data_IF_199224906716
#
_entry.id   IF_199224906716
#
_cell.length_a   1.000
_cell.length_b   1.000
_cell.length_c   1.000
_cell.angle_alpha   90.00
_cell.angle_beta   90.00
_cell.angle_gamma   90.00
#
_symmetry.space_group_name_H-M   'P 1'
#
loop_
_entity.id
_entity.type
_entity.pdbx_description
1 polymer ?
2 water ?
#
# COMPACT_ATOMS: atom_id res chain seq x y z
N UNK A 15 -8.99 23.13 -4.24
CA UNK A 15 -9.51 24.54 -4.24
C UNK A 15 -10.58 24.74 -3.16
N UNK A 16 -11.51 23.80 -3.09
CA UNK A 16 -12.57 23.79 -2.10
C UNK A 16 -12.45 22.44 -1.41
N UNK A 17 -12.27 22.46 -0.11
CA UNK A 17 -12.02 21.20 0.61
C UNK A 17 -13.29 20.34 0.66
N UNK A 18 -13.14 19.01 0.61
CA UNK A 18 -14.32 18.15 0.57
C UNK A 18 -15.17 18.23 1.82
N UNK A 19 -16.45 17.85 1.69
CA UNK A 19 -17.33 17.72 2.86
C UNK A 19 -16.97 16.52 3.70
N UNK A 20 -16.50 15.46 3.04
CA UNK A 20 -16.16 14.22 3.74
C UNK A 20 -15.37 13.36 2.77
N UNK A 21 -14.88 12.23 3.29
CA UNK A 21 -13.96 11.35 2.54
C UNK A 21 -14.44 9.91 2.52
N UNK A 22 -14.17 9.24 1.40
CA UNK A 22 -14.23 7.79 1.31
C UNK A 22 -12.83 7.35 1.70
N UNK A 23 -12.76 6.48 2.70
CA UNK A 23 -11.52 6.11 3.38
C UNK A 23 -11.10 4.71 2.90
N UNK A 24 -9.83 4.58 2.50
CA UNK A 24 -9.28 3.28 2.12
C UNK A 24 -7.96 3.11 2.86
N UNK A 25 -7.83 2.03 3.63
CA UNK A 25 -6.57 1.72 4.32
C UNK A 25 -5.70 0.86 3.40
N UNK A 26 -4.40 1.13 3.39
CA UNK A 26 -3.46 0.39 2.55
C UNK A 26 -2.41 -0.15 3.49
N UNK A 27 -2.21 -1.46 3.49
CA UNK A 27 -1.32 -2.06 4.49
C UNK A 27 -0.62 -3.30 3.95
N UNK A 28 0.43 -3.73 4.67
CA UNK A 28 1.19 -4.88 4.29
C UNK A 28 2.68 -4.64 4.24
N UNK A 29 3.35 -5.30 3.29
CA UNK A 29 4.80 -5.13 3.16
C UNK A 29 5.17 -4.43 1.84
N UNK A 30 6.36 -4.66 1.32
CA UNK A 30 6.89 -3.83 0.24
C UNK A 30 5.99 -3.64 -0.96
N UNK A 31 5.28 -4.68 -1.39
CA UNK A 31 4.51 -4.55 -2.63
C UNK A 31 3.19 -3.79 -2.50
N UNK A 32 2.84 -3.46 -1.27
CA UNK A 32 1.67 -2.61 -0.97
C UNK A 32 2.03 -1.12 -1.08
N UNK A 33 3.32 -0.84 -1.03
CA UNK A 33 3.80 0.54 -0.88
C UNK A 33 4.78 0.93 -1.97
N UNK A 34 5.54 2.01 -1.75
CA UNK A 34 6.32 2.57 -2.80
C UNK A 34 7.66 1.85 -2.96
N UNK A 35 7.65 0.76 -3.72
CA UNK A 35 8.87 0.05 -4.08
C UNK A 35 9.09 0.04 -5.59
N UNK A 36 8.28 0.78 -6.36
CA UNK A 36 8.58 1.00 -7.78
C UNK A 36 9.82 1.85 -7.96
N UNK A 37 10.80 1.35 -8.71
CA UNK A 37 12.09 2.07 -8.86
C UNK A 37 12.17 3.00 -10.07
N UNK A 38 11.24 2.90 -11.03
CA UNK A 38 11.21 3.81 -12.13
C UNK A 38 10.77 5.21 -11.69
N UNK A 39 11.19 6.19 -12.49
CA UNK A 39 11.02 7.61 -12.19
C UNK A 39 9.57 8.03 -11.92
N UNK A 40 9.31 8.82 -10.85
CA UNK A 40 7.97 9.41 -10.67
C UNK A 40 7.64 10.39 -11.78
N UNK A 41 6.35 10.54 -12.08
CA UNK A 41 5.94 11.38 -13.20
C UNK A 41 4.91 12.36 -12.65
N UNK A 42 5.36 13.34 -11.84
CA UNK A 42 4.41 14.17 -11.09
C UNK A 42 3.54 15.10 -11.94
N UNK A 43 3.88 15.30 -13.20
CA UNK A 43 3.03 16.12 -14.07
C UNK A 43 1.94 15.30 -14.78
N UNK A 44 2.04 13.98 -14.67
CA UNK A 44 1.19 13.11 -15.46
C UNK A 44 0.49 12.12 -14.55
N UNK A 45 0.91 10.87 -14.65
CA UNK A 45 0.26 9.74 -14.00
C UNK A 45 0.45 9.80 -12.49
N UNK A 46 1.50 10.49 -12.01
CA UNK A 46 1.70 10.63 -10.56
C UNK A 46 1.34 12.01 -10.00
N UNK A 47 0.51 12.76 -10.72
CA UNK A 47 0.11 14.08 -10.24
C UNK A 47 -0.79 13.95 -9.00
N UNK A 48 -0.47 14.71 -7.94
CA UNK A 48 -1.37 14.76 -6.78
C UNK A 48 -2.66 15.47 -7.20
N UNK A 49 -3.74 15.28 -6.46
CA UNK A 49 -5.02 15.93 -6.77
C UNK A 49 -5.56 16.54 -5.49
N UNK A 50 -6.16 17.75 -5.57
CA UNK A 50 -6.63 18.37 -4.32
C UNK A 50 -7.68 17.59 -3.52
N UNK A 51 -8.37 16.65 -4.17
CA UNK A 51 -9.39 15.88 -3.49
C UNK A 51 -8.87 14.55 -2.92
N UNK A 52 -7.57 14.29 -3.10
CA UNK A 52 -7.02 12.97 -2.76
C UNK A 52 -5.94 13.17 -1.71
N UNK A 53 -6.21 12.65 -0.52
CA UNK A 53 -5.45 12.94 0.71
C UNK A 53 -4.93 11.66 1.36
N UNK A 54 -4.04 11.83 2.32
CA UNK A 54 -3.58 10.72 3.14
C UNK A 54 -3.43 11.19 4.56
N UNK A 55 -3.37 10.25 5.49
CA UNK A 55 -3.00 10.59 6.86
C UNK A 55 -1.48 10.63 7.00
N UNK A 56 -0.97 11.79 7.43
CA UNK A 56 0.48 11.99 7.55
C UNK A 56 1.14 11.14 8.62
N UNK A 57 2.46 10.97 8.47
CA UNK A 57 3.28 10.24 9.42
C UNK A 57 4.58 10.98 9.67
N UNK A 58 5.22 11.43 8.60
CA UNK A 58 6.60 11.95 8.68
C UNK A 58 6.53 13.38 9.21
N UNK A 59 7.70 13.97 9.46
CA UNK A 59 7.76 15.32 10.01
C UNK A 59 7.49 16.39 8.94
N UNK A 60 7.59 16.01 7.66
CA UNK A 60 7.25 16.90 6.56
C UNK A 60 6.47 16.11 5.55
N UNK A 61 5.74 16.80 4.67
CA UNK A 61 4.91 16.07 3.71
C UNK A 61 5.77 15.29 2.73
N UNK A 62 6.93 15.85 2.43
CA UNK A 62 7.92 15.27 1.53
C UNK A 62 9.23 16.05 1.76
N UNK A 63 10.37 15.56 1.23
CA UNK A 63 11.60 16.28 1.56
C UNK A 63 11.57 17.71 1.00
N UNK A 64 11.70 18.68 1.90
CA UNK A 64 11.71 20.08 1.51
C UNK A 64 10.33 20.68 1.48
N UNK A 65 9.33 19.90 1.93
CA UNK A 65 7.94 20.33 1.90
C UNK A 65 7.51 20.84 3.28
N UNK A 66 6.25 21.22 3.42
CA UNK A 66 5.76 21.74 4.70
C UNK A 66 5.82 20.76 5.87
N UNK A 67 5.89 21.30 7.10
CA UNK A 67 5.72 20.52 8.33
C UNK A 67 4.38 19.83 8.30
N UNK A 68 4.31 18.67 8.92
CA UNK A 68 3.02 18.06 9.23
C UNK A 68 3.13 17.25 10.49
N UNK A 69 1.98 17.02 11.12
CA UNK A 69 1.87 16.20 12.32
C UNK A 69 1.28 14.86 11.95
N UNK A 70 1.48 13.88 12.83
CA UNK A 70 0.96 12.54 12.67
C UNK A 70 -0.56 12.62 12.53
N UNK A 71 -1.08 11.95 11.52
CA UNK A 71 -2.52 11.92 11.25
C UNK A 71 -3.13 13.22 10.68
N UNK A 72 -2.28 14.19 10.35
CA UNK A 72 -2.77 15.35 9.63
C UNK A 72 -3.30 14.87 8.26
N UNK A 73 -4.34 15.51 7.79
CA UNK A 73 -4.76 15.37 6.40
C UNK A 73 -3.78 16.15 5.50
N UNK A 74 -3.11 15.43 4.60
CA UNK A 74 -2.17 16.05 3.66
C UNK A 74 -2.36 15.45 2.25
N UNK A 75 -1.79 16.09 1.23
CA UNK A 75 -1.90 15.51 -0.11
C UNK A 75 -1.32 14.10 -0.21
N UNK A 76 -1.99 13.24 -0.95
CA UNK A 76 -1.43 11.93 -1.25
C UNK A 76 -0.55 12.05 -2.48
N UNK A 77 0.64 11.45 -2.44
CA UNK A 77 1.54 11.55 -3.57
C UNK A 77 2.00 10.16 -3.98
N UNK A 78 2.93 10.10 -4.92
CA UNK A 78 3.44 8.79 -5.39
C UNK A 78 4.23 8.02 -4.35
N UNK A 79 4.69 8.69 -3.29
CA UNK A 79 5.50 8.03 -2.26
C UNK A 79 4.90 8.31 -0.89
N UNK A 80 3.91 7.48 -0.46
CA UNK A 80 3.10 7.81 0.72
C UNK A 80 3.79 7.67 2.07
N UNK A 81 3.04 8.06 3.10
CA UNK A 81 3.47 8.09 4.48
C UNK A 81 3.31 6.75 5.19
N UNK A 82 3.86 5.71 4.58
CA UNK A 82 3.88 4.39 5.21
C UNK A 82 4.85 4.39 6.38
N UNK A 83 4.84 3.30 7.16
CA UNK A 83 5.71 3.18 8.33
C UNK A 83 7.17 3.26 7.92
N UNK A 84 7.49 2.65 6.78
CA UNK A 84 8.81 2.83 6.19
C UNK A 84 8.84 4.01 5.21
N UNK A 85 9.79 4.91 5.42
CA UNK A 85 9.90 6.13 4.63
C UNK A 85 10.81 5.93 3.42
N UNK A 86 10.20 5.91 2.23
CA UNK A 86 10.95 5.67 0.99
C UNK A 86 11.27 6.95 0.21
N UNK A 87 10.93 8.11 0.78
CA UNK A 87 10.91 9.35 0.03
C UNK A 87 12.27 9.86 -0.40
N UNK A 88 13.33 9.35 0.23
CA UNK A 88 14.71 9.67 -0.16
C UNK A 88 15.40 8.64 -1.08
N UNK A 89 14.67 7.59 -1.48
CA UNK A 89 15.24 6.64 -2.42
C UNK A 89 15.10 7.18 -3.84
N UNK A 90 15.74 8.30 -4.15
CA UNK A 90 15.56 8.95 -5.44
C UNK A 90 16.10 8.15 -6.58
N UNK A 91 15.42 8.26 -7.72
CA UNK A 91 15.92 7.75 -8.97
C UNK A 91 17.13 8.60 -9.40
N UNK A 92 18.20 7.98 -9.92
CA UNK A 92 19.37 8.79 -10.36
C UNK A 92 19.07 9.96 -11.32
N UNK A 93 18.03 9.81 -12.13
CA UNK A 93 17.70 10.81 -13.18
C UNK A 93 16.52 11.70 -12.76
N UNK A 94 16.23 11.75 -11.46
CA UNK A 94 15.27 12.72 -10.95
C UNK A 94 15.91 14.11 -10.91
N UNK A 95 15.25 15.07 -11.59
CA UNK A 95 15.66 16.49 -11.65
C UNK A 95 15.29 17.21 -10.36
N UNK A 96 14.00 17.21 -10.07
CA UNK A 96 13.45 18.00 -9.00
C UNK A 96 13.08 17.09 -7.86
N UNK A 97 13.89 17.12 -6.81
CA UNK A 97 13.68 16.26 -5.62
C UNK A 97 12.57 16.74 -4.68
N UNK A 98 11.91 17.83 -5.05
CA UNK A 98 10.70 18.32 -4.39
C UNK A 98 9.44 17.70 -4.95
N UNK A 99 9.54 17.23 -6.19
CA UNK A 99 8.38 16.66 -6.88
C UNK A 99 8.60 15.23 -7.33
N UNK A 100 9.84 14.90 -7.68
CA UNK A 100 10.20 13.57 -8.23
C UNK A 100 11.01 12.73 -7.25
N UNK A 101 10.73 12.89 -5.97
CA UNK A 101 11.46 12.23 -4.90
C UNK A 101 11.10 10.75 -4.79
N UNK A 102 12.05 9.92 -4.41
CA UNK A 102 11.70 8.59 -3.94
C UNK A 102 11.24 7.58 -4.97
N UNK A 103 10.61 6.54 -4.45
CA UNK A 103 10.07 5.45 -5.25
C UNK A 103 8.58 5.65 -5.46
N UNK A 104 7.94 4.76 -6.23
CA UNK A 104 6.54 4.94 -6.60
C UNK A 104 5.69 3.81 -6.02
N UNK A 105 4.57 4.18 -5.39
CA UNK A 105 3.57 3.24 -4.88
C UNK A 105 2.22 3.47 -5.55
N UNK A 106 1.37 2.44 -5.57
CA UNK A 106 0.09 2.48 -6.26
C UNK A 106 -1.05 3.16 -5.52
N UNK A 107 -0.89 3.58 -4.25
CA UNK A 107 -2.04 4.11 -3.49
C UNK A 107 -2.64 5.32 -4.24
N UNK A 108 -1.75 6.18 -4.77
CA UNK A 108 -2.21 7.38 -5.48
C UNK A 108 -3.08 7.02 -6.69
N UNK A 109 -2.67 5.99 -7.42
CA UNK A 109 -3.32 5.58 -8.68
C UNK A 109 -4.63 4.88 -8.43
N UNK A 110 -4.69 4.13 -7.34
CA UNK A 110 -5.99 3.57 -6.88
C UNK A 110 -6.96 4.71 -6.59
N UNK A 111 -6.52 5.67 -5.77
CA UNK A 111 -7.31 6.82 -5.44
C UNK A 111 -7.75 7.62 -6.69
N UNK A 112 -6.84 7.89 -7.61
CA UNK A 112 -7.19 8.67 -8.80
C UNK A 112 -8.21 7.92 -9.63
N UNK A 113 -8.08 6.59 -9.72
CA UNK A 113 -9.00 5.81 -10.55
C UNK A 113 -10.39 5.63 -9.91
N UNK A 114 -10.47 5.76 -8.58
CA UNK A 114 -11.75 5.73 -7.85
C UNK A 114 -12.51 7.07 -7.86
N UNK A 115 -11.76 8.18 -7.92
CA UNK A 115 -12.34 9.49 -7.73
C UNK A 115 -13.51 9.78 -8.67
N UNK A 116 -13.43 9.33 -9.95
CA UNK A 116 -14.56 9.74 -10.82
C UNK A 116 -15.88 9.13 -10.41
N UNK A 117 -15.85 8.13 -9.54
CA UNK A 117 -17.04 7.39 -9.17
C UNK A 117 -17.75 7.84 -7.89
N UNK A 118 -17.20 8.86 -7.25
CA UNK A 118 -17.75 9.32 -5.96
C UNK A 118 -18.34 10.73 -6.09
N UNK A 119 -19.16 11.18 -5.10
CA UNK A 119 -19.82 12.47 -5.27
C UNK A 119 -18.87 13.66 -5.35
N UNK A 120 -19.25 14.72 -6.07
CA UNK A 120 -18.38 15.92 -6.19
C UNK A 120 -17.89 16.51 -4.86
N UNK A 121 -18.64 16.32 -3.78
CA UNK A 121 -18.36 16.95 -2.51
C UNK A 121 -17.58 16.01 -1.58
N UNK A 122 -17.16 14.89 -2.14
CA UNK A 122 -16.35 13.90 -1.41
C UNK A 122 -14.93 13.85 -1.96
N UNK A 123 -13.99 13.47 -1.09
CA UNK A 123 -12.65 13.18 -1.55
C UNK A 123 -12.31 11.74 -1.18
N UNK A 124 -11.06 11.36 -1.40
CA UNK A 124 -10.57 10.03 -1.07
C UNK A 124 -9.45 10.25 -0.05
N UNK A 125 -9.47 9.46 1.03
CA UNK A 125 -8.50 9.56 2.12
C UNK A 125 -7.85 8.21 2.29
N UNK A 126 -6.57 8.13 1.91
CA UNK A 126 -5.82 6.88 2.05
C UNK A 126 -5.16 6.84 3.44
N UNK A 127 -5.18 5.67 4.08
CA UNK A 127 -4.53 5.46 5.37
C UNK A 127 -3.34 4.48 5.15
N UNK A 128 -2.12 5.04 4.93
CA UNK A 128 -0.98 4.19 4.59
C UNK A 128 -0.34 3.60 5.84
N UNK A 129 -0.36 2.27 5.91
CA UNK A 129 0.18 1.50 7.03
C UNK A 129 1.05 0.33 6.60
N UNK A 130 1.96 0.56 5.65
CA UNK A 130 2.82 -0.51 5.14
C UNK A 130 4.21 -0.44 5.70
N UNK A 131 4.90 -1.57 5.70
CA UNK A 131 6.26 -1.63 6.20
C UNK A 131 7.00 -2.68 5.37
N UNK A 132 8.01 -2.27 4.61
CA UNK A 132 8.82 -3.24 3.86
C UNK A 132 9.45 -4.21 4.82
N UNK A 133 9.54 -5.48 4.39
CA UNK A 133 10.20 -6.53 5.15
C UNK A 133 9.53 -6.87 6.46
N UNK A 134 8.21 -6.72 6.48
CA UNK A 134 7.42 -7.06 7.64
C UNK A 134 6.78 -8.45 7.44
N UNK A 135 6.42 -9.09 8.55
CA UNK A 135 5.97 -10.48 8.48
C UNK A 135 5.22 -10.87 9.74
N UNK A 136 4.53 -12.01 9.67
CA UNK A 136 3.94 -12.59 10.87
C UNK A 136 4.87 -13.49 11.62
N UNK A 137 5.82 -14.09 10.90
CA UNK A 137 6.69 -15.13 11.48
C UNK A 137 8.14 -14.72 11.73
N UNK A 138 8.47 -13.47 11.45
CA UNK A 138 9.81 -12.93 11.64
C UNK A 138 9.71 -11.43 11.68
N UNK A 139 10.66 -10.80 12.37
CA UNK A 139 10.78 -9.36 12.37
C UNK A 139 10.66 -8.79 13.78
N UNK A 140 11.46 -7.76 14.06
CA UNK A 140 11.40 -7.05 15.35
C UNK A 140 10.01 -6.49 15.63
N UNK A 141 9.57 -6.54 16.90
CA UNK A 141 8.29 -5.92 17.29
C UNK A 141 8.27 -4.42 17.07
N UNK A 142 9.38 -3.76 17.39
CA UNK A 142 9.41 -2.31 17.50
C UNK A 142 8.52 -1.83 18.64
N UNK A 143 8.13 -0.57 18.61
CA UNK A 143 7.28 0.02 19.63
C UNK A 143 6.19 0.84 18.97
N UNK A 144 5.18 1.22 19.75
CA UNK A 144 4.13 2.10 19.26
C UNK A 144 4.12 3.37 20.10
N UNK A 145 4.11 4.53 19.44
CA UNK A 145 4.05 5.85 20.08
C UNK A 145 2.69 6.47 19.77
N UNK A 146 2.00 6.95 20.81
CA UNK A 146 0.67 7.55 20.63
C UNK A 146 0.69 8.75 19.70
N UNK A 147 1.74 9.55 19.83
CA UNK A 147 1.84 10.79 19.14
C UNK A 147 2.37 10.60 17.72
N UNK A 148 3.08 9.50 17.47
CA UNK A 148 3.80 9.34 16.19
C UNK A 148 3.66 7.98 15.47
N UNK A 149 2.95 7.03 16.06
CA UNK A 149 2.66 5.75 15.39
C UNK A 149 3.77 4.75 15.56
N UNK A 150 3.72 3.69 14.74
CA UNK A 150 4.72 2.59 14.84
C UNK A 150 6.14 3.08 14.62
N UNK A 151 7.11 2.53 15.40
CA UNK A 151 8.51 2.90 15.29
C UNK A 151 9.06 2.44 13.94
N UNK A 152 10.16 3.06 13.52
CA UNK A 152 10.86 2.69 12.26
C UNK A 152 11.16 1.21 12.18
N UNK A 153 11.40 0.57 13.33
CA UNK A 153 11.77 -0.84 13.40
C UNK A 153 10.61 -1.81 13.73
N UNK A 154 9.38 -1.37 13.61
CA UNK A 154 8.24 -2.28 13.80
C UNK A 154 8.07 -3.09 12.51
N UNK A 155 8.35 -4.40 12.58
CA UNK A 155 8.38 -5.26 11.39
C UNK A 155 7.58 -6.51 11.59
N UNK A 156 6.87 -6.61 12.71
CA UNK A 156 6.09 -7.80 13.01
C UNK A 156 4.60 -7.53 12.94
N UNK A 157 3.90 -8.20 12.03
CA UNK A 157 2.44 -8.16 12.01
C UNK A 157 1.93 -9.22 12.99
N UNK A 158 0.70 -9.03 13.47
CA UNK A 158 0.05 -9.98 14.39
C UNK A 158 -0.81 -9.18 15.34
N UNK A 159 -1.81 -9.81 15.92
CA UNK A 159 -2.70 -9.05 16.80
C UNK A 159 -1.87 -8.45 17.94
N UNK A 160 -2.13 -7.16 18.19
CA UNK A 160 -1.47 -6.31 19.20
C UNK A 160 0.01 -5.90 19.07
N UNK A 161 0.64 -6.23 17.95
CA UNK A 161 1.95 -5.65 17.64
C UNK A 161 1.83 -4.16 17.32
N UNK A 162 2.94 -3.40 17.40
CA UNK A 162 2.94 -2.01 16.97
C UNK A 162 2.35 -1.77 15.58
N UNK A 163 2.66 -2.64 14.62
CA UNK A 163 2.10 -2.48 13.27
C UNK A 163 0.59 -2.65 13.28
N UNK A 164 0.07 -3.60 14.06
CA UNK A 164 -1.37 -3.77 14.17
C UNK A 164 -2.03 -2.54 14.81
N UNK A 165 -1.41 -2.02 15.87
CA UNK A 165 -1.91 -0.84 16.59
C UNK A 165 -1.99 0.36 15.70
N UNK A 166 -0.99 0.48 14.82
CA UNK A 166 -0.86 1.58 13.87
C UNK A 166 -1.98 1.46 12.81
N UNK A 167 -2.19 0.24 12.32
CA UNK A 167 -3.27 -0.06 11.39
C UNK A 167 -4.66 0.31 11.94
N UNK A 168 -4.94 -0.16 13.16
CA UNK A 168 -6.24 0.09 13.81
C UNK A 168 -6.39 1.55 14.22
N UNK A 169 -5.35 2.10 14.85
CA UNK A 169 -5.38 3.46 15.35
C UNK A 169 -5.52 4.50 14.24
N UNK A 170 -4.80 4.31 13.13
CA UNK A 170 -4.90 5.23 12.00
C UNK A 170 -6.23 5.10 11.23
N UNK A 171 -6.73 3.87 11.10
CA UNK A 171 -8.04 3.69 10.44
C UNK A 171 -9.14 4.35 11.26
N UNK A 172 -9.09 4.15 12.59
CA UNK A 172 -10.07 4.77 13.48
C UNK A 172 -9.99 6.28 13.37
N UNK A 173 -8.76 6.83 13.37
CA UNK A 173 -8.52 8.27 13.33
C UNK A 173 -9.13 8.86 12.08
N UNK A 174 -9.02 8.11 10.98
CA UNK A 174 -9.56 8.58 9.71
C UNK A 174 -11.08 8.69 9.76
N UNK A 175 -11.71 7.73 10.42
CA UNK A 175 -13.19 7.70 10.55
C UNK A 175 -13.69 8.73 11.55
N UNK A 176 -12.98 8.85 12.67
CA UNK A 176 -13.29 9.83 13.73
C UNK A 176 -13.19 11.29 13.30
N UNK A 177 -12.30 11.57 12.35
CA UNK A 177 -12.10 12.92 11.80
C UNK A 177 -13.39 13.61 11.33
N UNK A 178 -14.29 12.84 10.75
CA UNK A 178 -15.52 13.37 10.16
C UNK A 178 -16.56 12.25 10.20
N UNK A 179 -17.67 12.41 10.97
CA UNK A 179 -18.63 11.32 11.06
C UNK A 179 -19.29 10.94 9.73
N UNK A 180 -19.16 11.79 8.71
CA UNK A 180 -19.66 11.47 7.37
C UNK A 180 -18.66 10.66 6.52
N UNK A 181 -17.47 10.41 7.05
CA UNK A 181 -16.51 9.62 6.31
C UNK A 181 -17.02 8.20 6.17
N UNK A 182 -16.73 7.56 5.02
CA UNK A 182 -17.23 6.22 4.72
C UNK A 182 -16.04 5.30 4.44
N UNK A 183 -16.03 4.11 5.04
CA UNK A 183 -14.89 3.17 4.91
C UNK A 183 -15.09 2.23 3.72
N UNK A 184 -14.13 2.19 2.82
CA UNK A 184 -14.24 1.35 1.63
C UNK A 184 -13.59 -0.01 1.83
N UNK A 185 -12.71 -0.11 2.84
CA UNK A 185 -12.03 -1.38 3.10
C UNK A 185 -10.52 -1.24 3.17
N UNK A 186 -9.84 -2.38 3.20
CA UNK A 186 -8.39 -2.45 3.35
C UNK A 186 -7.82 -3.06 2.08
N UNK A 187 -6.82 -2.40 1.50
CA UNK A 187 -5.98 -2.98 0.46
C UNK A 187 -4.75 -3.52 1.15
N UNK A 188 -4.64 -4.84 1.13
CA UNK A 188 -3.60 -5.58 1.86
C UNK A 188 -2.72 -6.30 0.85
N UNK A 189 -1.39 -6.10 0.89
CA UNK A 189 -0.49 -6.91 0.09
C UNK A 189 0.63 -7.30 0.99
N UNK A 190 0.63 -8.56 1.39
CA UNK A 190 1.60 -9.08 2.34
C UNK A 190 1.68 -10.58 2.22
N UNK A 191 2.89 -11.09 2.50
CA UNK A 191 3.10 -12.53 2.57
C UNK A 191 4.50 -12.93 2.21
N UNK A 192 5.16 -12.08 1.39
CA UNK A 192 6.44 -12.42 0.77
C UNK A 192 7.46 -12.97 1.77
N UNK A 193 7.70 -12.24 2.86
CA UNK A 193 8.76 -12.71 3.79
C UNK A 193 8.35 -13.98 4.52
N UNK A 194 7.07 -14.11 4.77
CA UNK A 194 6.56 -15.34 5.41
C UNK A 194 6.73 -16.58 4.52
N UNK A 195 6.78 -16.40 3.20
CA UNK A 195 7.02 -17.50 2.28
C UNK A 195 8.35 -18.18 2.53
N UNK A 196 9.31 -17.45 3.09
CA UNK A 196 10.68 -17.90 3.24
C UNK A 196 10.93 -18.67 4.52
N UNK A 197 10.05 -18.50 5.52
CA UNK A 197 10.36 -19.01 6.86
C UNK A 197 9.92 -20.46 7.00
N UNK A 198 10.53 -21.17 7.95
CA UNK A 198 10.17 -22.57 8.18
C UNK A 198 8.76 -22.63 8.79
N UNK A 199 8.31 -21.52 9.35
CA UNK A 199 6.97 -21.42 9.94
C UNK A 199 5.89 -20.81 9.02
N UNK A 200 6.08 -20.90 7.71
CA UNK A 200 5.15 -20.28 6.75
C UNK A 200 3.71 -20.74 6.93
N UNK A 201 3.53 -21.98 7.42
CA UNK A 201 2.22 -22.57 7.49
C UNK A 201 1.36 -21.99 8.61
N UNK A 202 1.99 -21.28 9.55
CA UNK A 202 1.24 -20.56 10.57
C UNK A 202 0.62 -19.24 10.06
N UNK A 203 1.06 -18.76 8.90
CA UNK A 203 0.59 -17.45 8.42
C UNK A 203 -0.94 -17.41 8.28
N UNK A 204 -1.57 -18.42 7.66
CA UNK A 204 -3.04 -18.26 7.52
C UNK A 204 -3.80 -17.97 8.83
N UNK A 205 -3.48 -18.70 9.88
CA UNK A 205 -4.14 -18.42 11.15
C UNK A 205 -3.76 -17.08 11.76
N UNK A 206 -2.48 -16.68 11.63
CA UNK A 206 -2.06 -15.37 12.13
C UNK A 206 -2.79 -14.25 11.42
N UNK A 207 -2.87 -14.34 10.09
CA UNK A 207 -3.60 -13.37 9.28
C UNK A 207 -5.09 -13.35 9.65
N UNK A 208 -5.71 -14.53 9.70
CA UNK A 208 -7.14 -14.59 10.03
C UNK A 208 -7.42 -13.98 11.39
N UNK A 209 -6.56 -14.26 12.37
CA UNK A 209 -6.76 -13.71 13.70
C UNK A 209 -6.66 -12.20 13.72
N UNK A 210 -5.75 -11.66 12.92
CA UNK A 210 -5.59 -10.21 12.83
C UNK A 210 -6.77 -9.53 12.15
N UNK A 211 -7.28 -10.15 11.11
CA UNK A 211 -8.48 -9.62 10.45
C UNK A 211 -9.67 -9.65 11.42
N UNK A 212 -9.86 -10.74 12.16
CA UNK A 212 -10.96 -10.75 13.14
C UNK A 212 -10.77 -9.69 14.25
N UNK A 213 -9.53 -9.48 14.68
CA UNK A 213 -9.25 -8.45 15.70
C UNK A 213 -9.54 -7.05 15.16
N UNK A 214 -9.13 -6.80 13.93
CA UNK A 214 -9.39 -5.55 13.25
C UNK A 214 -10.91 -5.26 13.22
N UNK A 215 -11.68 -6.26 12.85
CA UNK A 215 -13.14 -6.12 12.72
C UNK A 215 -13.82 -5.88 14.07
N UNK A 216 -13.34 -6.57 15.12
CA UNK A 216 -13.83 -6.34 16.48
C UNK A 216 -13.53 -4.89 16.87
N UNK A 217 -12.29 -4.44 16.61
CA UNK A 217 -11.84 -3.12 17.02
C UNK A 217 -12.46 -1.93 16.27
N UNK A 218 -13.03 -2.18 15.09
CA UNK A 218 -13.62 -1.13 14.26
C UNK A 218 -15.15 -1.19 14.24
N UNK A 219 -15.70 -2.29 14.74
CA UNK A 219 -17.13 -2.58 14.66
C UNK A 219 -18.05 -1.45 15.13
N UNK A 220 -17.63 -0.76 16.20
CA UNK A 220 -18.40 0.32 16.81
C UNK A 220 -18.59 1.54 15.88
N UNK A 221 -17.82 1.58 14.80
CA UNK A 221 -17.95 2.65 13.79
C UNK A 221 -18.86 2.19 12.67
N UNK A 222 -19.72 1.22 12.98
CA UNK A 222 -20.70 0.65 12.04
C UNK A 222 -21.40 1.70 11.18
N UNK A 223 -21.74 2.82 11.79
CA UNK A 223 -22.41 3.91 11.10
C UNK A 223 -21.62 4.39 9.87
N UNK A 224 -20.31 4.09 9.86
CA UNK A 224 -19.39 4.60 8.84
C UNK A 224 -18.81 3.48 7.97
N UNK A 225 -19.24 2.24 8.23
CA UNK A 225 -18.79 1.07 7.49
C UNK A 225 -19.73 0.73 6.33
N UNK A 226 -20.60 1.69 6.00
CA UNK A 226 -21.69 1.49 5.05
C UNK A 226 -22.58 0.33 5.49
N UNK A 230 -18.09 -6.39 8.53
CA UNK A 230 -16.95 -7.15 8.00
C UNK A 230 -16.42 -6.41 6.77
N UNK A 231 -15.79 -5.26 7.00
CA UNK A 231 -15.29 -4.43 5.91
C UNK A 231 -14.36 -5.29 5.05
N UNK A 232 -14.47 -5.19 3.71
CA UNK A 232 -13.63 -5.98 2.83
C UNK A 232 -12.12 -5.73 2.95
N UNK A 233 -11.39 -6.82 2.89
CA UNK A 233 -9.95 -6.84 2.71
C UNK A 233 -9.70 -7.30 1.28
N UNK A 234 -9.15 -6.40 0.48
CA UNK A 234 -8.73 -6.69 -0.88
C UNK A 234 -7.27 -7.10 -0.84
N UNK A 235 -7.06 -8.40 -0.98
CA UNK A 235 -5.73 -8.95 -0.73
C UNK A 235 -5.06 -9.19 -2.08
N UNK A 236 -3.96 -8.49 -2.32
CA UNK A 236 -3.29 -8.57 -3.61
C UNK A 236 -2.27 -9.68 -3.71
N UNK A 237 -2.04 -10.11 -4.93
CA UNK A 237 -1.04 -11.11 -5.25
C UNK A 237 0.40 -10.56 -5.12
N UNK A 238 1.38 -11.38 -5.47
CA UNK A 238 2.78 -10.96 -5.40
C UNK A 238 3.43 -11.20 -6.78
N UNK A 239 4.74 -10.90 -6.89
CA UNK A 239 5.43 -11.01 -8.18
C UNK A 239 5.81 -12.43 -8.53
N UNK A 240 6.21 -12.61 -9.79
CA UNK A 240 6.56 -13.92 -10.28
C UNK A 240 7.74 -14.52 -9.56
N UNK A 241 8.63 -13.66 -9.06
CA UNK A 241 9.81 -14.13 -8.30
C UNK A 241 9.37 -15.00 -7.10
N UNK A 242 8.43 -14.47 -6.32
CA UNK A 242 7.99 -15.11 -5.08
C UNK A 242 7.19 -16.39 -5.37
N UNK A 243 6.30 -16.30 -6.34
CA UNK A 243 5.54 -17.47 -6.79
C UNK A 243 6.39 -18.60 -7.32
N UNK A 244 7.42 -18.28 -8.11
CA UNK A 244 8.22 -19.36 -8.74
C UNK A 244 9.18 -19.99 -7.76
N UNK A 245 9.64 -19.20 -6.79
CA UNK A 245 10.72 -19.65 -5.90
C UNK A 245 10.23 -20.28 -4.60
N UNK A 246 8.97 -20.03 -4.24
CA UNK A 246 8.39 -20.53 -3.00
C UNK A 246 6.96 -21.04 -3.31
N UNK A 247 6.83 -22.01 -4.26
CA UNK A 247 5.50 -22.43 -4.69
C UNK A 247 4.65 -23.10 -3.60
N UNK A 248 5.27 -23.92 -2.76
CA UNK A 248 4.56 -24.59 -1.68
C UNK A 248 4.05 -23.60 -0.64
N UNK A 249 4.93 -22.69 -0.23
CA UNK A 249 4.52 -21.66 0.70
C UNK A 249 3.52 -20.69 0.05
N UNK A 250 3.70 -20.36 -1.21
CA UNK A 250 2.76 -19.49 -1.91
C UNK A 250 1.33 -20.05 -1.90
N UNK A 251 1.23 -21.36 -2.17
CA UNK A 251 -0.05 -22.05 -2.18
C UNK A 251 -0.74 -21.95 -0.80
N UNK A 252 0.04 -22.08 0.28
CA UNK A 252 -0.54 -22.00 1.62
C UNK A 252 -0.95 -20.57 1.97
N UNK A 253 -0.01 -19.65 1.77
CA UNK A 253 -0.23 -18.28 2.20
C UNK A 253 -1.21 -17.51 1.32
N UNK A 254 -0.93 -17.50 0.03
CA UNK A 254 -1.76 -16.73 -0.90
C UNK A 254 -3.03 -17.50 -1.25
N UNK A 255 -2.99 -18.82 -1.12
CA UNK A 255 -4.20 -19.60 -1.30
C UNK A 255 -5.23 -19.25 -0.22
N UNK A 256 -4.75 -18.93 0.97
CA UNK A 256 -5.62 -18.55 2.06
C UNK A 256 -6.35 -17.22 1.80
N UNK A 257 -5.83 -16.41 0.91
CA UNK A 257 -6.51 -15.17 0.52
C UNK A 257 -7.65 -15.43 -0.46
N UNK A 258 -7.64 -16.63 -1.07
CA UNK A 258 -8.59 -17.03 -2.10
C UNK A 258 -9.64 -18.00 -1.56
N UNK A 259 -9.29 -18.72 -0.50
CA UNK A 259 -10.18 -19.71 0.11
C UNK A 259 -10.35 -19.46 1.60
N UNK A 260 -10.46 -18.20 1.98
CA UNK A 260 -10.53 -17.85 3.38
C UNK A 260 -11.85 -18.25 4.04
N UNK A 261 -11.81 -18.62 5.32
CA UNK A 261 -13.02 -18.94 6.09
C UNK A 261 -13.80 -17.68 6.48
N UNK A 262 -13.12 -16.54 6.51
CA UNK A 262 -13.76 -15.28 6.86
C UNK A 262 -14.51 -14.64 5.68
N UNK A 263 -15.55 -13.87 6.00
CA UNK A 263 -16.33 -13.17 4.98
C UNK A 263 -15.51 -12.02 4.40
N UNK A 264 -15.75 -11.74 3.11
CA UNK A 264 -15.27 -10.51 2.47
C UNK A 264 -13.77 -10.41 2.41
N UNK A 265 -13.13 -11.52 2.07
CA UNK A 265 -11.71 -11.52 1.80
C UNK A 265 -11.63 -11.69 0.30
N UNK A 266 -11.17 -10.65 -0.40
CA UNK A 266 -11.24 -10.64 -1.85
C UNK A 266 -9.84 -10.65 -2.45
N UNK A 267 -9.52 -11.74 -3.16
CA UNK A 267 -8.22 -11.89 -3.79
C UNK A 267 -8.13 -11.08 -5.07
N UNK A 268 -7.09 -10.25 -5.14
CA UNK A 268 -6.88 -9.41 -6.30
C UNK A 268 -5.61 -9.84 -7.01
N UNK A 269 -5.71 -10.32 -8.26
CA UNK A 269 -4.51 -10.68 -8.98
C UNK A 269 -4.25 -9.88 -10.24
N UNK A 270 -3.07 -10.03 -10.84
CA UNK A 270 -2.64 -9.09 -11.90
C UNK A 270 -2.19 -9.76 -13.17
N UNK A 271 -1.85 -11.04 -13.09
CA UNK A 271 -1.36 -11.70 -14.28
C UNK A 271 -1.73 -13.17 -14.34
N UNK A 272 -1.47 -13.74 -15.50
CA UNK A 272 -1.77 -15.15 -15.75
C UNK A 272 -0.78 -16.07 -15.06
N UNK A 273 -1.20 -17.31 -14.89
CA UNK A 273 -0.33 -18.33 -14.36
C UNK A 273 0.98 -18.45 -15.13
N UNK A 274 2.10 -18.44 -14.39
CA UNK A 274 3.41 -18.65 -15.01
C UNK A 274 3.98 -17.42 -15.73
N UNK A 275 3.22 -16.32 -15.77
CA UNK A 275 3.68 -15.11 -16.45
C UNK A 275 4.81 -14.49 -15.67
N UNK A 276 5.74 -13.88 -16.39
CA UNK A 276 6.71 -12.96 -15.74
C UNK A 276 6.32 -11.55 -16.11
N UNK A 277 7.23 -10.59 -15.96
CA UNK A 277 6.86 -9.21 -16.23
C UNK A 277 6.40 -8.49 -14.97
N UNK A 278 6.35 -7.17 -15.10
CA UNK A 278 5.75 -6.22 -14.14
C UNK A 278 6.62 -5.82 -12.96
N UNK A 279 7.88 -6.25 -12.98
CA UNK A 279 8.73 -5.98 -11.83
C UNK A 279 9.82 -4.95 -12.13
N UNK A 280 10.59 -4.62 -11.09
CA UNK A 280 11.78 -3.81 -11.24
C UNK A 280 12.94 -4.49 -11.98
N UNK A 281 12.80 -5.75 -12.38
CA UNK A 281 13.85 -6.36 -13.22
C UNK A 281 14.04 -5.43 -14.44
N UNK A 282 15.29 -5.00 -14.73
CA UNK A 282 15.46 -3.95 -15.76
C UNK A 282 14.76 -4.25 -17.08
N UNK A 283 14.82 -5.51 -17.51
CA UNK A 283 14.19 -5.93 -18.77
C UNK A 283 12.65 -5.82 -18.72
N UNK A 284 12.09 -5.76 -17.51
CA UNK A 284 10.63 -5.69 -17.38
C UNK A 284 10.07 -4.28 -17.22
N UNK A 285 10.96 -3.28 -17.13
CA UNK A 285 10.52 -1.92 -16.85
C UNK A 285 11.13 -0.97 -17.89
N UNK A 286 10.68 -1.08 -19.14
CA UNK A 286 11.30 -0.22 -20.17
C UNK A 286 10.98 1.26 -19.98
N UNK A 287 11.87 2.11 -20.47
CA UNK A 287 11.65 3.55 -20.57
C UNK A 287 10.53 3.91 -21.53
N UNK A 288 9.97 5.10 -21.32
CA UNK A 288 9.16 5.76 -22.35
C UNK A 288 9.69 7.18 -22.51
N UNK A 289 10.57 7.37 -23.52
CA UNK A 289 11.27 8.64 -23.73
C UNK A 289 10.31 9.77 -23.98
N UNK A 290 9.20 9.45 -24.66
CA UNK A 290 8.25 10.48 -25.04
C UNK A 290 7.57 11.18 -23.85
N UNK A 291 7.54 10.49 -22.70
CA UNK A 291 6.90 11.02 -21.48
C UNK A 291 7.93 11.34 -20.40
N UNK A 292 9.18 11.00 -20.64
CA UNK A 292 10.24 11.29 -19.67
C UNK A 292 10.35 10.21 -18.61
N UNK A 293 9.74 9.06 -18.88
CA UNK A 293 9.84 7.92 -17.94
C UNK A 293 11.13 7.13 -18.18
N UNK A 294 12.01 7.12 -17.18
CA UNK A 294 13.20 6.29 -17.15
C UNK A 294 12.99 5.26 -16.04
N UNK A 295 13.10 3.99 -16.42
CA UNK A 295 12.77 2.87 -15.56
C UNK A 295 13.92 2.48 -14.66
N UNK A 296 13.77 1.32 -14.06
CA UNK A 296 14.69 0.84 -13.02
C UNK A 296 16.09 0.49 -13.49
N UNK A 297 16.28 0.38 -14.81
CA UNK A 297 17.56 -0.02 -15.37
C UNK A 297 18.67 0.96 -14.99
N UNK A 298 18.28 2.21 -14.66
CA UNK A 298 19.24 3.25 -14.32
C UNK A 298 19.72 3.21 -12.88
N UNK A 299 19.06 2.41 -12.05
CA UNK A 299 19.47 2.29 -10.65
C UNK A 299 20.65 1.34 -10.46
N UNK A 300 21.31 1.49 -9.31
CA UNK A 300 22.57 0.82 -9.01
C UNK A 300 22.52 0.48 -7.51
N UNK A 301 23.44 -0.38 -7.01
CA UNK A 301 23.37 -0.70 -5.57
C UNK A 301 23.35 0.53 -4.64
N UNK A 302 24.01 1.60 -5.05
CA UNK A 302 24.06 2.85 -4.28
C UNK A 302 22.73 3.60 -4.19
N UNK A 303 21.75 3.22 -5.01
CA UNK A 303 20.46 3.91 -5.02
C UNK A 303 19.21 3.02 -5.19
N UNK A 304 19.37 1.71 -5.30
CA UNK A 304 18.17 0.87 -5.47
C UNK A 304 17.65 0.39 -4.11
N UNK A 305 16.51 -0.29 -4.10
CA UNK A 305 15.93 -0.75 -2.87
C UNK A 305 16.69 -2.02 -2.49
N UNK A 306 16.35 -3.11 -3.17
CA UNK A 306 16.79 -4.44 -2.81
C UNK A 306 17.64 -5.00 -3.99
N UNK A 307 18.70 -5.75 -3.70
CA UNK A 307 19.49 -6.36 -4.75
C UNK A 307 18.68 -7.29 -5.66
N UNK A 308 17.68 -7.99 -5.09
CA UNK A 308 16.73 -8.81 -5.86
C UNK A 308 15.73 -7.91 -6.57
N UNK A 309 15.89 -7.71 -7.87
CA UNK A 309 15.08 -6.72 -8.59
C UNK A 309 13.64 -7.16 -8.79
N UNK A 310 13.47 -8.43 -9.13
CA UNK A 310 12.18 -9.04 -9.50
C UNK A 310 11.24 -9.25 -8.29
N UNK A 311 11.70 -8.90 -7.10
CA UNK A 311 10.88 -9.11 -5.93
C UNK A 311 9.79 -8.05 -5.72
N UNK A 312 9.91 -6.93 -6.44
CA UNK A 312 8.92 -5.86 -6.36
C UNK A 312 8.36 -5.44 -7.69
N UNK A 313 7.07 -5.05 -7.67
CA UNK A 313 6.42 -4.53 -8.88
C UNK A 313 6.98 -3.18 -9.28
N UNK A 314 6.99 -2.93 -10.59
CA UNK A 314 7.57 -1.69 -11.16
C UNK A 314 6.65 -0.50 -10.92
N UNK A 315 7.21 0.69 -11.09
CA UNK A 315 6.39 1.91 -11.04
C UNK A 315 5.27 1.87 -12.09
N UNK A 316 5.63 1.43 -13.29
CA UNK A 316 4.69 1.29 -14.41
C UNK A 316 3.55 0.34 -14.06
N UNK A 317 3.88 -0.83 -13.49
CA UNK A 317 2.80 -1.78 -13.10
C UNK A 317 1.87 -1.20 -12.06
N UNK A 318 2.44 -0.41 -11.16
CA UNK A 318 1.64 0.15 -10.08
C UNK A 318 0.66 1.18 -10.62
N UNK A 319 1.13 2.03 -11.54
CA UNK A 319 0.28 2.99 -12.27
C UNK A 319 -0.76 2.37 -13.16
N UNK A 320 -0.48 1.15 -13.62
CA UNK A 320 -1.35 0.48 -14.57
C UNK A 320 -2.17 -0.66 -13.97
N UNK A 321 -1.78 -1.88 -14.30
CA UNK A 321 -2.63 -3.04 -14.01
C UNK A 321 -2.87 -3.22 -12.51
N UNK A 322 -1.88 -2.88 -11.67
CA UNK A 322 -2.10 -3.15 -10.22
C UNK A 322 -3.22 -2.27 -9.68
N UNK A 323 -3.15 -0.98 -9.96
CA UNK A 323 -4.20 -0.09 -9.51
C UNK A 323 -5.50 -0.32 -10.26
N UNK A 324 -5.42 -0.74 -11.54
CA UNK A 324 -6.63 -1.14 -12.28
C UNK A 324 -7.37 -2.24 -11.55
N UNK A 325 -6.63 -3.27 -11.12
CA UNK A 325 -7.29 -4.47 -10.61
C UNK A 325 -7.88 -4.21 -9.23
N UNK A 326 -7.19 -3.45 -8.40
CA UNK A 326 -7.81 -3.06 -7.11
C UNK A 326 -9.06 -2.25 -7.30
N UNK A 327 -9.02 -1.26 -8.19
CA UNK A 327 -10.18 -0.41 -8.41
C UNK A 327 -11.36 -1.25 -8.96
N UNK A 328 -11.09 -2.15 -9.90
CA UNK A 328 -12.15 -3.05 -10.39
C UNK A 328 -12.78 -3.83 -9.21
N UNK A 329 -11.94 -4.36 -8.32
CA UNK A 329 -12.43 -5.14 -7.18
C UNK A 329 -13.23 -4.32 -6.16
N UNK A 330 -12.76 -3.11 -5.90
CA UNK A 330 -13.42 -2.25 -4.94
C UNK A 330 -14.80 -1.79 -5.47
N UNK A 331 -14.85 -1.40 -6.73
CA UNK A 331 -16.11 -0.98 -7.36
C UNK A 331 -17.11 -2.12 -7.41
N UNK A 332 -16.64 -3.29 -7.80
CA UNK A 332 -17.48 -4.48 -7.84
C UNK A 332 -18.06 -4.80 -6.47
N UNK A 333 -17.21 -4.80 -5.43
CA UNK A 333 -17.68 -5.15 -4.11
C UNK A 333 -18.81 -4.23 -3.68
N UNK A 334 -18.57 -2.94 -3.84
CA UNK A 334 -19.52 -1.94 -3.36
C UNK A 334 -20.80 -1.86 -4.18
N UNK A 335 -20.73 -2.28 -5.45
CA UNK A 335 -21.90 -2.32 -6.34
C UNK A 335 -22.76 -3.59 -6.22
N UNK A 336 -22.18 -4.67 -5.70
CA UNK A 336 -22.89 -5.95 -5.67
C UNK A 336 -23.71 -6.10 -4.39
N UNK A 337 -23.76 -5.06 -3.58
CA UNK A 337 -24.61 -5.07 -2.38
C UNK A 337 -25.42 -3.79 -2.24
#
# INVERSE_FOLDING_TARGET
MGSSHHHHHHGSNAIISPDYYYVLTVAGQSNAMAYGEGLPLPDREDAPHPRIKQLARFAHTHPGGPSCHFNDIIPLTHCPHDVQDMQSYHHPLATNHQTQYGTVGQALHIARKLLPFIPDNAGILIVPCCRGGSAFTAGSEGTYSERHGASHDACRWGTDTPLYQDLVSRTRAALVKNPQNKFLGVCWMQGEFDLMTSDYASHPQHFNHMVEAFRRDLKQYHSQLNNITDAPWFCGDTTWYWKENFPHAYEAIYGNYQNNILANIIFVDFQQQGARGLTNAPDEDPDDLSTGYYGSAYRSPENWTTALRSSHFSSAARRGIISDRFVEAILQFWRER
#
